data_IF_582194632596
#
_entry.id   IF_582194632596
#
_cell.length_a   1.000
_cell.length_b   1.000
_cell.length_c   1.000
_cell.angle_alpha   90.00
_cell.angle_beta   90.00
_cell.angle_gamma   90.00
#
_symmetry.space_group_name_H-M   'P 1'
#
loop_
_entity.id
_entity.type
_entity.pdbx_description
1 polymer ?
#
# COMPACT_ATOMS: atom_id res chain seq x y z
N UNK A 1 31.12 -52.33 -52.38
CA UNK A 1 30.05 -51.67 -53.05
C UNK A 1 29.50 -50.38 -51.49
N UNK A 2 30.98 -49.36 -52.25
CA UNK A 2 29.86 -48.27 -52.41
C UNK A 2 29.21 -47.54 -51.43
N UNK A 3 29.22 -46.36 -50.90
CA UNK A 3 29.42 -45.46 -52.00
C UNK A 3 30.67 -44.45 -50.93
N UNK A 4 31.65 -43.73 -51.34
CA UNK A 4 32.56 -42.65 -50.96
C UNK A 4 31.83 -41.58 -51.46
N UNK A 5 31.20 -40.77 -50.77
CA UNK A 5 30.93 -39.30 -51.52
C UNK A 5 31.54 -37.90 -50.37
N UNK A 6 32.79 -37.90 -50.78
CA UNK A 6 33.80 -36.66 -50.66
C UNK A 6 32.88 -35.75 -51.25
N UNK A 7 32.42 -34.62 -50.22
CA UNK A 7 32.28 -33.30 -50.81
C UNK A 7 33.05 -32.41 -49.59
N UNK A 8 34.40 -31.59 -50.06
CA UNK A 8 34.53 -30.41 -49.50
C UNK A 8 35.65 -30.07 -50.55
N UNK A 9 34.66 -29.33 -51.46
CA UNK A 9 35.59 -28.50 -52.11
C UNK A 9 35.48 -26.89 -52.29
N UNK A 10 36.55 -26.01 -51.83
CA UNK A 10 36.91 -24.89 -52.08
C UNK A 10 36.19 -24.16 -50.66
N UNK A 11 37.55 -23.57 -49.94
CA UNK A 11 37.52 -22.41 -50.11
C UNK A 11 36.56 -21.22 -50.73
N UNK A 12 35.69 -20.62 -50.47
CA UNK A 12 34.89 -19.27 -50.91
C UNK A 12 34.42 -18.44 -49.74
N UNK A 13 35.20 -17.56 -49.62
CA UNK A 13 34.98 -16.26 -49.06
C UNK A 13 33.46 -15.59 -49.06
N UNK A 14 32.91 -15.91 -47.51
CA UNK A 14 32.02 -14.92 -47.29
C UNK A 14 32.67 -14.12 -45.87
N UNK A 15 33.61 -13.19 -46.36
CA UNK A 15 33.58 -11.65 -45.95
C UNK A 15 32.68 -11.16 -46.00
N UNK A 16 31.59 -11.41 -45.47
CA UNK A 16 30.47 -10.28 -45.19
C UNK A 16 30.83 -9.42 -44.05
N UNK A 17 31.77 -8.34 -44.08
CA UNK A 17 32.18 -7.13 -43.20
C UNK A 17 30.60 -6.41 -43.23
N UNK A 18 29.94 -6.79 -42.32
CA UNK A 18 28.05 -5.98 -41.95
C UNK A 18 29.23 -4.58 -41.99
N UNK A 19 28.17 -3.53 -42.84
CA UNK A 19 28.33 -2.39 -42.72
C UNK A 19 27.78 -2.16 -41.42
N UNK A 20 26.57 -2.58 -40.72
CA UNK A 20 25.95 -1.93 -39.74
C UNK A 20 26.24 -2.51 -37.53
N UNK A 21 27.25 -2.01 -38.08
CA UNK A 21 28.59 -2.52 -36.61
C UNK A 21 27.66 -1.65 -35.28
N UNK A 22 26.86 -0.85 -35.82
CA UNK A 22 26.01 0.51 -35.10
C UNK A 22 24.19 -0.57 -34.74
N UNK A 23 24.20 -1.23 -35.79
CA UNK A 23 22.87 -1.65 -36.17
C UNK A 23 22.80 -2.96 -35.34
N UNK A 24 23.45 -3.79 -34.52
CA UNK A 24 23.35 -5.20 -34.32
C UNK A 24 23.60 -4.17 -32.13
N UNK A 25 24.24 -3.18 -32.38
CA UNK A 25 24.34 -3.18 -30.44
C UNK A 25 22.89 -2.47 -30.75
N UNK A 26 22.19 -1.48 -31.45
CA UNK A 26 20.89 -0.64 -30.89
C UNK A 26 20.06 -2.30 -31.12
N UNK A 27 19.94 -2.98 -31.86
CA UNK A 27 18.93 -4.49 -31.54
C UNK A 27 18.90 -4.79 -30.73
N UNK A 28 20.50 -5.08 -29.98
CA UNK A 28 21.22 -6.01 -28.95
C UNK A 28 19.76 -5.05 -27.47
N UNK A 29 20.15 -3.60 -27.56
CA UNK A 29 19.60 -2.92 -26.79
C UNK A 29 18.21 -2.65 -26.81
N UNK A 30 17.74 -2.87 -27.64
CA UNK A 30 15.90 -2.94 -27.89
C UNK A 30 15.57 -4.44 -27.70
N UNK A 31 15.88 -5.63 -27.77
CA UNK A 31 15.84 -6.66 -27.08
C UNK A 31 15.92 -6.84 -25.78
N UNK A 32 16.90 -6.00 -25.09
CA UNK A 32 17.40 -5.67 -23.66
C UNK A 32 16.07 -5.20 -22.56
N UNK A 33 15.88 -3.92 -23.65
CA UNK A 33 14.85 -2.88 -23.01
C UNK A 33 13.32 -4.03 -23.04
N UNK A 34 13.19 -4.44 -24.31
CA UNK A 34 12.17 -5.23 -24.36
C UNK A 34 11.89 -6.47 -23.68
N UNK A 35 12.84 -7.11 -22.95
CA UNK A 35 13.09 -8.47 -21.96
C UNK A 35 12.70 -7.56 -21.02
N UNK A 36 13.57 -6.75 -20.40
CA UNK A 36 13.21 -5.60 -19.58
C UNK A 36 11.74 -5.00 -18.99
N UNK A 37 11.12 -4.91 -20.19
CA UNK A 37 9.87 -4.28 -19.84
C UNK A 37 8.66 -5.67 -19.54
N UNK A 38 9.13 -6.47 -20.60
CA UNK A 38 8.48 -7.78 -20.08
C UNK A 38 8.18 -8.54 -18.66
N UNK A 39 9.78 -8.24 -18.09
CA UNK A 39 9.59 -8.56 -16.45
C UNK A 39 9.06 -7.82 -15.70
N UNK A 40 9.30 -6.64 -16.03
CA UNK A 40 8.73 -5.34 -15.43
C UNK A 40 7.50 -5.10 -15.48
N UNK A 41 6.41 -5.57 -16.53
CA UNK A 41 5.21 -5.68 -16.57
C UNK A 41 4.57 -6.85 -15.60
N UNK A 42 5.25 -8.23 -15.72
CA UNK A 42 4.90 -9.20 -14.55
C UNK A 42 5.11 -8.65 -12.92
N UNK A 43 6.01 -7.97 -12.28
CA UNK A 43 6.33 -7.52 -10.83
C UNK A 43 4.95 -6.48 -10.77
N UNK A 44 5.28 -5.57 -11.44
CA UNK A 44 3.57 -4.74 -11.42
C UNK A 44 2.55 -5.73 -11.30
N UNK A 45 2.40 -6.14 -12.34
CA UNK A 45 0.67 -7.25 -11.70
C UNK A 45 0.85 -8.01 -10.48
N UNK A 46 2.11 -8.10 -10.44
CA UNK A 46 2.11 -8.85 -9.15
C UNK A 46 1.61 -8.01 -7.88
N UNK A 47 2.92 -7.15 -7.83
CA UNK A 47 2.61 -5.76 -7.00
C UNK A 47 1.30 -5.21 -6.57
N UNK A 48 0.75 -5.20 -7.36
CA UNK A 48 -0.77 -4.83 -7.92
C UNK A 48 -1.36 -5.51 -7.24
N UNK A 49 -1.51 -7.17 -7.08
CA UNK A 49 -2.35 -8.15 -6.63
C UNK A 49 -1.74 -7.98 -5.17
N UNK A 50 -0.76 -8.04 -4.61
CA UNK A 50 -0.11 -7.82 -3.34
C UNK A 50 -0.81 -6.91 -2.53
N UNK A 51 -0.58 -5.60 -3.35
CA UNK A 51 -1.14 -4.01 -2.95
C UNK A 51 -2.94 -4.82 -3.06
N UNK A 52 -3.59 -4.90 -3.49
CA UNK A 52 -4.58 -5.43 -3.46
C UNK A 52 -5.69 -6.52 -2.37
N UNK A 53 -4.59 -7.31 -2.21
CA UNK A 53 -4.79 -8.28 -1.27
C UNK A 53 -4.40 -7.76 0.41
N UNK A 54 -3.37 -6.79 0.10
CA UNK A 54 -2.85 -6.08 1.31
C UNK A 54 -4.16 -5.28 1.97
N UNK A 55 -4.62 -4.75 1.14
CA UNK A 55 -5.77 -3.58 1.12
C UNK A 55 -7.11 -4.51 1.58
N UNK A 56 -7.58 -5.72 1.05
CA UNK A 56 -8.20 -6.57 1.28
C UNK A 56 -8.59 -6.94 2.61
N UNK A 57 -7.27 -7.49 3.27
CA UNK A 57 -6.79 -7.71 4.34
C UNK A 57 -7.40 -7.01 5.44
N UNK A 58 -6.43 -5.48 5.25
CA UNK A 58 -6.41 -4.23 6.12
C UNK A 58 -8.45 -4.13 6.56
N UNK A 59 -8.92 -3.80 4.87
CA UNK A 59 -10.48 -4.06 5.09
C UNK A 59 -11.18 -4.88 5.94
N UNK A 60 -10.72 -6.19 5.79
CA UNK A 60 -11.54 -7.18 6.23
C UNK A 60 -11.26 -7.31 8.11
N UNK A 61 -9.87 -7.03 8.47
CA UNK A 61 -9.31 -6.64 9.65
C UNK A 61 -10.13 -5.81 10.49
N UNK A 62 -10.13 -3.78 9.31
CA UNK A 62 -11.03 -2.93 10.06
C UNK A 62 -12.28 -3.14 10.34
N UNK A 63 -12.85 -4.12 9.21
CA UNK A 63 -14.63 -4.58 9.87
C UNK A 63 -14.52 -5.60 10.70
N UNK A 64 -13.43 -6.42 10.94
CA UNK A 64 -13.60 -7.35 11.81
C UNK A 64 -13.44 -6.90 13.76
N UNK A 65 -12.37 -5.19 13.60
CA UNK A 65 -11.95 -4.52 15.11
C UNK A 65 -13.67 -3.52 15.13
N UNK A 66 -13.92 -2.91 13.77
CA UNK A 66 -15.14 -2.16 14.25
C UNK A 66 -16.43 -3.27 14.37
N UNK A 67 -16.92 -4.36 14.28
CA UNK A 67 -17.80 -5.32 14.95
C UNK A 67 -17.59 -5.99 16.05
N UNK A 68 -16.36 -5.83 16.75
CA UNK A 68 -15.86 -6.61 17.96
C UNK A 68 -15.63 -5.20 18.54
N UNK A 69 -15.60 -4.10 18.60
CA UNK A 69 -16.04 -3.13 19.05
C UNK A 69 -17.51 -2.65 19.48
N UNK A 70 -18.17 -2.66 18.26
CA UNK A 70 -19.76 -2.35 18.78
C UNK A 70 -20.10 -3.45 19.90
N UNK A 71 -19.62 -4.62 19.69
CA UNK A 71 -20.02 -5.87 20.45
C UNK A 71 -19.87 -6.36 21.49
N UNK A 72 -18.14 -5.85 21.78
CA UNK A 72 -17.86 -5.60 22.82
C UNK A 72 -18.02 -4.49 23.84
N UNK A 73 -18.92 -3.10 23.23
CA UNK A 73 -19.22 -2.01 24.03
C UNK A 73 -20.66 -2.22 24.61
N UNK A 74 -21.56 -2.78 23.99
CA UNK A 74 -22.83 -3.49 23.85
C UNK A 74 -22.92 -4.77 25.45
N UNK A 75 -21.70 -6.01 24.96
CA UNK A 75 -21.29 -6.71 25.75
C UNK A 75 -21.05 -6.28 27.05
N UNK A 76 -20.02 -4.94 27.16
CA UNK A 76 -19.90 -4.26 28.21
C UNK A 76 -20.42 -3.48 28.81
N UNK A 77 -21.69 -2.76 28.71
CA UNK A 77 -22.27 -2.16 29.34
C UNK A 77 -23.36 -3.43 29.60
N UNK A 78 -23.86 -4.31 29.61
CA UNK A 78 -24.80 -5.43 29.70
C UNK A 78 -24.12 -5.83 31.29
N UNK A 79 -22.82 -6.32 30.44
CA UNK A 79 -22.06 -7.34 31.96
C UNK A 79 -22.02 -6.24 33.23
N UNK A 80 -21.44 -4.98 33.03
CA UNK A 80 -21.27 -3.69 33.91
C UNK A 80 -22.95 -3.96 34.60
N UNK A 81 -23.84 -3.09 34.05
CA UNK A 81 -25.30 -3.49 34.89
C UNK A 81 -25.53 -4.93 35.84
N UNK A 82 -25.11 -6.06 34.99
CA UNK A 82 -24.71 -7.73 35.43
C UNK A 82 -24.69 -7.13 37.19
N UNK A 83 -23.00 -6.52 37.12
CA UNK A 83 -22.42 -6.98 37.94
C UNK A 83 -21.96 -5.63 38.71
N UNK A 84 -22.80 -4.83 38.61
CA UNK A 84 -23.58 -3.47 39.58
C UNK A 84 -25.20 -4.23 40.12
N UNK A 85 -25.85 -4.69 39.18
CA UNK A 85 -26.76 -5.44 40.31
C UNK A 85 -26.75 -6.49 41.40
N UNK A 86 -25.79 -7.23 40.61
CA UNK A 86 -24.80 -8.63 41.51
C UNK A 86 -24.01 -8.30 42.96
N UNK A 87 -23.67 -7.20 42.80
CA UNK A 87 -22.99 -6.32 43.73
C UNK A 87 -24.05 -5.65 44.82
N UNK A 88 -24.98 -4.85 44.44
CA UNK A 88 -25.69 -4.21 44.48
C UNK A 88 -26.87 -4.81 45.41
N UNK A 89 -27.20 -6.54 45.21
CA UNK A 89 -27.70 -7.42 45.77
C UNK A 89 -26.80 -8.10 47.03
N UNK A 90 -25.87 -7.83 46.80
CA UNK A 90 -25.26 -8.32 48.21
C UNK A 90 -24.92 -7.46 48.91
N UNK A 91 -24.98 -6.15 49.02
CA UNK A 91 -24.49 -5.35 50.19
C UNK A 91 -26.35 -4.96 50.35
N UNK A 92 -27.52 -5.11 49.90
CA UNK A 92 -28.70 -4.50 50.39
C UNK A 92 -29.11 -3.59 49.45
N UNK A 93 -28.03 -3.09 48.69
CA UNK A 93 -28.42 -1.95 47.98
C UNK A 93 -28.44 -1.96 46.84
N UNK A 94 -29.35 -2.35 45.83
CA UNK A 94 -28.95 -2.25 44.53
C UNK A 94 -28.21 -0.99 43.76
N UNK A 95 -29.15 0.29 43.91
CA UNK A 95 -28.64 1.53 43.28
C UNK A 95 -27.39 1.61 43.69
N UNK A 96 -26.66 1.50 44.91
CA UNK A 96 -25.47 1.64 45.41
C UNK A 96 -24.52 0.98 44.88
N UNK A 97 -24.55 -0.15 44.68
CA UNK A 97 -24.22 -1.13 44.06
C UNK A 97 -23.61 -1.28 42.44
N UNK A 98 -24.50 -0.40 41.68
CA UNK A 98 -24.50 -0.22 40.53
C UNK A 98 -23.63 1.40 40.07
N UNK A 99 -23.62 2.31 40.86
CA UNK A 99 -22.76 3.82 41.05
C UNK A 99 -21.76 2.92 41.65
N UNK A 100 -21.12 2.29 42.04
CA UNK A 100 -19.77 1.28 42.18
C UNK A 100 -19.05 1.21 41.33
N UNK A 101 -19.72 0.23 41.13
CA UNK A 101 -19.17 -0.36 39.62
C UNK A 101 -18.79 0.48 38.52
N UNK A 102 -19.49 1.45 38.81
CA UNK A 102 -19.54 2.66 37.61
C UNK A 102 -18.63 3.28 37.52
N UNK A 103 -18.15 3.90 39.07
CA UNK A 103 -17.24 4.82 39.35
C UNK A 103 -15.98 3.68 39.05
N UNK A 104 -15.87 2.59 39.56
CA UNK A 104 -14.59 2.05 38.96
C UNK A 104 -14.64 1.73 38.12
N UNK A 105 -15.26 1.42 36.55
CA UNK A 105 -14.88 0.91 35.50
C UNK A 105 -14.53 2.36 34.72
N UNK A 106 -14.95 3.73 35.39
CA UNK A 106 -14.86 5.17 34.70
C UNK A 106 -13.18 5.36 35.07
N UNK A 107 -12.66 5.06 36.78
CA UNK A 107 -11.39 5.27 36.52
C UNK A 107 -10.02 4.27 35.90
N UNK A 108 -10.87 2.73 35.46
CA UNK A 108 -10.20 1.91 34.57
C UNK A 108 -10.10 2.67 33.11
N UNK A 109 -11.47 3.50 32.57
CA UNK A 109 -11.30 3.80 31.39
C UNK A 109 -10.65 5.01 31.34
N UNK A 110 -10.29 6.00 31.96
CA UNK A 110 -9.14 6.90 32.47
C UNK A 110 -7.86 6.57 31.69
N UNK A 111 -7.73 5.47 33.17
CA UNK A 111 -6.02 4.78 32.46
C UNK A 111 -6.07 4.62 31.31
N UNK A 112 -7.08 3.53 30.51
CA UNK A 112 -6.54 3.04 29.52
C UNK A 112 -6.87 4.20 28.40
N UNK A 113 -7.48 5.46 29.09
CA UNK A 113 -7.56 6.48 27.56
C UNK A 113 -6.37 7.33 27.62
N UNK A 114 -5.96 7.36 29.05
CA UNK A 114 -4.22 7.81 29.07
C UNK A 114 -2.98 7.61 28.27
N UNK A 115 -3.03 5.93 28.61
CA UNK A 115 -1.99 4.73 27.61
C UNK A 115 -2.16 4.61 26.54
N UNK A 116 -3.43 4.96 25.96
CA UNK A 116 -3.85 4.97 24.67
C UNK A 116 -3.55 6.18 23.87
N UNK A 117 -3.75 7.47 24.64
CA UNK A 117 -3.28 8.70 24.45
C UNK A 117 -1.55 9.18 24.19
N UNK A 118 -1.10 8.29 24.97
CA UNK A 118 0.49 8.81 25.51
C UNK A 118 1.12 7.84 23.66
N UNK A 119 0.45 6.43 23.91
CA UNK A 119 1.29 5.62 22.56
C UNK A 119 0.58 6.24 20.93
N UNK A 120 -0.23 7.41 20.84
CA UNK A 120 -0.94 8.20 19.71
C UNK A 120 0.27 8.99 19.89
N UNK A 121 0.38 9.90 20.81
CA UNK A 121 1.44 11.26 21.16
C UNK A 121 2.69 10.55 20.51
N UNK A 122 3.20 9.43 20.92
CA UNK A 122 4.87 8.95 20.57
C UNK A 122 4.64 8.48 19.53
N UNK A 123 3.77 7.58 18.86
CA UNK A 123 3.49 7.42 17.15
C UNK A 123 3.60 8.23 16.07
N UNK A 124 4.00 9.64 16.53
CA UNK A 124 3.86 10.78 15.50
C UNK A 124 3.13 10.75 14.59
N UNK A 125 2.14 10.69 14.96
CA UNK A 125 0.61 10.31 14.17
C UNK A 125 0.52 11.55 13.32
N UNK A 126 0.99 12.54 13.87
CA UNK A 126 0.79 14.07 12.84
C UNK A 126 1.62 13.71 11.53
N UNK A 127 0.99 13.96 10.12
CA UNK A 127 1.81 14.59 9.12
C UNK A 127 1.75 15.46 8.76
N UNK A 128 2.85 15.87 9.80
CA UNK A 128 3.31 17.31 9.46
C UNK A 128 3.80 17.69 8.51
N UNK A 129 4.60 16.56 7.80
CA UNK A 129 5.37 16.72 6.14
C UNK A 129 4.13 16.39 5.02
N UNK A 130 3.14 15.81 5.20
CA UNK A 130 1.86 15.56 4.31
C UNK A 130 1.57 16.90 4.00
N UNK A 131 0.79 17.77 5.39
CA UNK A 131 -0.13 18.72 5.14
C UNK A 131 0.39 19.68 4.30
N UNK A 132 1.76 19.99 4.40
CA UNK A 132 2.15 21.25 4.02
C UNK A 132 2.55 20.18 2.67
N UNK A 133 2.59 19.79 1.52
CA UNK A 133 3.17 19.13 0.43
C UNK A 133 1.59 19.02 -0.03
N UNK A 134 0.55 18.97 0.71
CA UNK A 134 -1.23 18.84 -0.29
C UNK A 134 -1.54 20.31 -0.41
N UNK A 135 -0.80 21.49 0.54
CA UNK A 135 -1.85 22.48 0.46
C UNK A 135 -0.59 23.40 -0.69
N UNK A 136 0.54 22.26 -1.20
CA UNK A 136 1.28 23.66 -2.35
C UNK A 136 1.15 23.34 -3.83
N UNK A 137 0.26 21.92 -3.82
CA UNK A 137 0.18 21.42 -5.61
C UNK A 137 -1.03 22.04 -5.59
N UNK A 138 -1.32 22.70 -6.19
CA UNK A 138 -2.53 23.23 -7.28
C UNK A 138 -1.90 23.25 -8.61
N UNK A 139 -0.48 23.85 -9.12
CA UNK A 139 -0.30 24.35 -10.39
C UNK A 139 -0.02 23.00 -11.14
N UNK A 140 0.82 22.06 -11.08
CA UNK A 140 0.89 20.69 -11.55
C UNK A 140 0.21 19.65 -12.18
N UNK A 141 -1.16 19.83 -12.21
CA UNK A 141 -2.12 19.10 -12.36
C UNK A 141 -3.43 19.82 -13.73
N UNK A 142 -2.65 21.30 -13.34
CA UNK A 142 -3.75 22.03 -14.50
C UNK A 142 -2.52 22.22 -15.40
N UNK A 143 -2.25 21.63 -16.19
CA UNK A 143 -1.68 20.81 -17.11
C UNK A 143 -2.18 22.40 -18.47
N UNK A 144 -1.55 23.35 -18.42
CA UNK A 144 -1.45 24.40 -19.15
C UNK A 144 -0.35 24.62 -19.63
N UNK A 145 0.21 23.57 -20.87
CA UNK A 145 1.02 23.97 -21.77
C UNK A 145 0.59 25.28 -22.74
N UNK A 146 1.03 26.15 -22.28
CA UNK A 146 1.44 27.34 -23.34
C UNK A 146 2.55 27.55 -24.54
N UNK A 147 2.42 26.47 -25.28
CA UNK A 147 2.64 25.90 -26.61
C UNK A 147 2.32 27.20 -27.81
N UNK A 148 2.35 28.34 -27.57
CA UNK A 148 1.82 29.06 -28.90
C UNK A 148 2.94 30.94 -28.90
N UNK A 149 3.88 30.54 -29.77
CA UNK A 149 4.70 31.45 -29.84
C UNK A 149 6.05 31.27 -30.51
N UNK A 150 6.12 30.35 -31.47
CA UNK A 150 6.98 30.89 -32.50
C UNK A 150 6.01 31.23 -33.75
N UNK A 151 6.19 32.17 -33.89
CA UNK A 151 6.64 33.39 -35.27
C UNK A 151 8.01 34.10 -35.11
N UNK A 152 8.66 32.89 -35.94
CA UNK A 152 9.98 33.16 -36.95
C UNK A 152 9.28 33.71 -37.83
N UNK A 153 9.09 35.27 -37.70
CA UNK A 153 8.91 36.32 -38.80
C UNK A 153 10.50 36.60 -39.28
N UNK A 154 10.93 36.47 -40.92
CA UNK A 154 11.89 36.59 -41.48
C UNK A 154 12.42 38.28 -41.14
N UNK A 155 13.36 38.03 -40.89
CA UNK A 155 14.38 39.76 -41.86
C UNK A 155 15.81 39.06 -42.21
#
# INVERSE_FOLDING_TARGET
MTDATIHTTAAGSVRSRDPGGGDNVVDLIGRLTSQGAHLAQEQVALMQAEVRESVTDIKQAIGAYAGAAVLGLAGLGVTLTGLGWWLGTAIDNVPLGIVIVGIITLIVAAVLYSGAKNKLAAANLKPERTIRTVEHTPDIVTGTHSTTGATHERH
#
